data_IF_059840438142
#
_entry.id   IF_059840438142
#
_cell.length_a   1.000
_cell.length_b   1.000
_cell.length_c   1.000
_cell.angle_alpha   90.00
_cell.angle_beta   90.00
_cell.angle_gamma   90.00
#
_symmetry.space_group_name_H-M   'P 1'
#
loop_
_entity.id
_entity.type
_entity.pdbx_description
1 polymer ?
#
# COMPACT_ATOMS: atom_id res chain seq x y z
N UNK A 1 -38.49 -55.39 36.90
CA UNK A 1 -38.47 -53.66 37.37
C UNK A 1 -37.20 -53.39 37.14
N UNK A 2 -36.08 -53.81 36.28
CA UNK A 2 -35.28 -53.19 36.32
C UNK A 2 -34.93 -51.56 35.95
N UNK A 3 -35.03 -51.04 36.83
CA UNK A 3 -34.67 -49.38 36.65
C UNK A 3 -33.17 -49.11 36.34
N UNK A 4 -33.57 -48.42 35.27
CA UNK A 4 -31.71 -48.28 34.25
C UNK A 4 -31.41 -46.97 35.54
N UNK A 5 -30.09 -47.63 35.96
CA UNK A 5 -29.15 -46.58 36.34
C UNK A 5 -28.82 -45.54 36.07
N UNK A 6 -28.68 -44.22 36.30
CA UNK A 6 -28.66 -43.04 35.30
C UNK A 6 -27.12 -42.68 35.46
N UNK A 7 -26.07 -43.27 34.35
CA UNK A 7 -24.86 -43.21 34.17
C UNK A 7 -24.47 -41.57 34.98
N UNK A 8 -23.49 -41.20 36.01
CA UNK A 8 -23.38 -39.67 36.76
C UNK A 8 -22.66 -39.35 35.41
N UNK A 9 -23.43 -38.07 34.72
CA UNK A 9 -22.88 -37.22 33.94
C UNK A 9 -21.37 -36.81 34.68
N UNK A 10 -20.19 -37.37 33.44
CA UNK A 10 -19.04 -36.92 34.08
C UNK A 10 -18.89 -35.44 34.07
N UNK A 11 -18.94 -34.73 34.86
CA UNK A 11 -18.45 -33.30 34.86
C UNK A 11 -17.28 -33.05 34.39
N UNK A 12 -17.47 -32.23 32.95
CA UNK A 12 -15.73 -32.16 32.34
C UNK A 12 -14.36 -31.70 33.44
N UNK A 13 -13.61 -32.58 33.16
CA UNK A 13 -12.50 -31.70 33.73
C UNK A 13 -12.24 -29.99 33.87
N UNK A 14 -12.25 -29.52 34.72
CA UNK A 14 -12.11 -27.85 35.13
C UNK A 14 -11.00 -27.32 33.19
N UNK A 15 -10.37 -27.69 33.03
CA UNK A 15 -9.13 -27.95 32.14
C UNK A 15 -10.25 -27.80 30.54
N UNK A 16 -10.68 -29.21 30.46
CA UNK A 16 -11.68 -29.03 29.20
C UNK A 16 -13.01 -27.96 29.24
N UNK A 17 -13.70 -27.61 30.30
CA UNK A 17 -14.20 -26.37 30.14
C UNK A 17 -13.82 -25.09 30.33
N UNK A 18 -12.43 -24.50 30.96
CA UNK A 18 -12.06 -23.69 30.40
C UNK A 18 -11.41 -23.34 29.06
N UNK A 19 -11.11 -24.49 28.61
CA UNK A 19 -10.76 -24.64 26.69
C UNK A 19 -11.96 -24.79 26.00
N UNK A 20 -13.19 -24.88 26.48
CA UNK A 20 -14.50 -24.93 25.36
C UNK A 20 -14.67 -23.40 25.86
N UNK A 21 -14.86 -22.86 26.69
CA UNK A 21 -15.23 -21.24 27.09
C UNK A 21 -14.01 -20.34 26.27
N UNK A 22 -13.08 -20.67 26.34
CA UNK A 22 -11.76 -19.67 25.18
C UNK A 22 -12.07 -20.19 23.93
N UNK A 23 -12.59 -21.40 23.53
CA UNK A 23 -12.68 -21.46 22.16
C UNK A 23 -14.18 -20.79 21.44
N UNK A 24 -15.24 -20.70 22.45
CA UNK A 24 -16.90 -19.97 22.60
C UNK A 24 -16.44 -18.66 22.36
N UNK A 25 -15.15 -18.00 23.28
CA UNK A 25 -15.20 -16.85 23.04
C UNK A 25 -14.38 -16.20 21.90
N UNK A 26 -13.80 -17.22 21.39
CA UNK A 26 -12.95 -16.82 20.22
C UNK A 26 -13.77 -16.79 18.98
N UNK A 27 -14.70 -17.54 18.91
CA UNK A 27 -15.98 -18.17 18.02
C UNK A 27 -16.89 -16.83 18.13
N UNK A 28 -17.59 -16.49 18.96
CA UNK A 28 -18.25 -15.49 19.57
C UNK A 28 -17.00 -13.61 18.98
N UNK A 29 -15.94 -13.80 19.32
CA UNK A 29 -15.32 -12.60 19.16
C UNK A 29 -15.42 -12.24 17.35
N UNK A 30 -15.18 -13.58 16.25
CA UNK A 30 -15.37 -13.16 15.51
C UNK A 30 -16.11 -12.91 15.03
N UNK A 31 -17.58 -13.22 15.16
CA UNK A 31 -18.84 -12.52 15.18
C UNK A 31 -19.02 -11.66 15.47
N UNK A 32 -18.87 -11.24 16.86
CA UNK A 32 -19.67 -10.19 17.26
C UNK A 32 -18.81 -8.72 16.61
N UNK A 33 -17.31 -8.44 16.46
CA UNK A 33 -17.13 -7.61 15.81
C UNK A 33 -17.22 -7.51 14.16
N UNK A 34 -17.60 -8.50 13.26
CA UNK A 34 -18.04 -8.66 12.14
C UNK A 34 -18.00 -7.49 11.35
N UNK A 35 -19.25 -6.14 11.75
CA UNK A 35 -19.97 -5.05 11.16
C UNK A 35 -18.14 -4.16 11.35
N UNK A 36 -17.67 -4.20 12.16
CA UNK A 36 -16.69 -2.99 12.52
C UNK A 36 -15.32 -3.54 11.24
N UNK A 37 -14.85 -4.94 11.50
CA UNK A 37 -14.19 -5.40 10.52
C UNK A 37 -14.41 -4.90 8.76
N UNK A 38 -15.53 -5.26 8.49
CA UNK A 38 -15.77 -5.02 7.07
C UNK A 38 -15.57 -3.47 6.97
N UNK A 39 -16.51 -2.72 7.78
CA UNK A 39 -16.18 -1.45 7.92
C UNK A 39 -14.71 -0.63 7.65
N UNK A 40 -13.60 -0.51 8.39
CA UNK A 40 -12.48 -0.34 9.54
C UNK A 40 -11.37 -1.00 9.25
N UNK A 41 -11.73 -2.55 9.08
CA UNK A 41 -10.58 -3.35 8.58
C UNK A 41 -9.36 -2.52 7.57
N UNK A 42 -9.85 -2.34 6.83
CA UNK A 42 -8.72 -1.03 5.73
C UNK A 42 -8.02 -0.48 6.46
N UNK A 43 -8.66 0.42 7.40
CA UNK A 43 -7.93 1.47 8.21
C UNK A 43 -6.86 1.01 9.16
N UNK A 44 -7.25 -0.38 9.57
CA UNK A 44 -5.88 -0.98 10.95
C UNK A 44 -5.38 -1.69 9.60
N UNK A 45 -5.15 -1.81 8.38
CA UNK A 45 -4.10 -2.30 7.69
C UNK A 45 -2.98 -0.96 6.94
N UNK A 46 -4.08 -0.35 6.80
CA UNK A 46 -3.07 1.06 6.54
C UNK A 46 -2.28 1.98 7.67
N UNK A 47 -3.03 1.64 8.47
CA UNK A 47 -1.89 2.40 9.81
C UNK A 47 -0.58 1.29 10.09
N UNK A 48 -1.39 -0.03 9.58
CA UNK A 48 0.22 -1.00 10.21
C UNK A 48 0.96 -0.48 8.70
N UNK A 49 0.71 -0.35 7.42
CA UNK A 49 1.42 0.05 6.37
C UNK A 49 2.34 1.05 6.50
N UNK A 50 1.66 2.43 7.16
CA UNK A 50 1.84 3.74 7.28
C UNK A 50 3.81 3.78 7.53
N UNK A 51 3.99 3.31 8.10
CA UNK A 51 5.51 3.45 8.49
C UNK A 51 6.41 2.98 7.48
N UNK A 52 6.27 2.16 6.42
CA UNK A 52 6.51 1.45 5.77
C UNK A 52 6.70 2.76 4.26
N UNK A 53 5.53 3.25 4.19
CA UNK A 53 5.22 4.36 3.22
C UNK A 53 6.91 5.54 3.55
N UNK A 54 7.25 5.51 4.47
CA UNK A 54 8.50 6.64 4.38
C UNK A 54 10.03 5.46 3.46
N UNK A 55 10.21 4.47 3.66
CA UNK A 55 11.11 4.39 2.49
C UNK A 55 10.50 3.82 1.10
N UNK A 56 9.31 2.96 1.08
CA UNK A 56 8.47 2.85 -0.10
C UNK A 56 8.61 4.21 -1.10
N UNK A 57 8.02 5.31 -0.71
CA UNK A 57 7.85 6.48 -1.41
C UNK A 57 8.95 7.31 -2.26
N UNK A 58 10.04 7.13 -1.44
CA UNK A 58 11.25 8.04 -2.09
C UNK A 58 11.99 6.94 -2.97
N UNK A 59 11.70 5.44 -2.65
CA UNK A 59 12.45 4.79 -3.35
C UNK A 59 11.72 4.03 -4.95
N UNK A 60 10.38 4.73 -4.80
CA UNK A 60 9.37 4.16 -5.64
C UNK A 60 9.80 5.69 -6.90
N UNK A 61 9.88 7.09 -5.93
CA UNK A 61 9.61 8.00 -7.07
C UNK A 61 11.58 8.04 -7.78
N UNK A 62 12.65 7.59 -6.73
CA UNK A 62 13.72 7.66 -7.24
C UNK A 62 13.50 6.65 -7.99
N UNK A 63 12.78 5.53 -8.46
CA UNK A 63 12.98 4.47 -9.34
C UNK A 63 11.67 4.93 -10.77
N UNK A 64 11.01 5.74 -10.38
CA UNK A 64 10.16 6.53 -11.44
C UNK A 64 10.74 7.98 -11.63
N UNK A 65 11.92 8.17 -11.28
CA UNK A 65 11.99 9.65 -11.76
C UNK A 65 12.71 9.69 -13.46
N UNK A 66 13.00 8.79 -13.79
CA UNK A 66 13.70 8.66 -15.32
C UNK A 66 12.30 8.55 -16.25
N UNK A 67 11.40 8.28 -15.44
CA UNK A 67 10.16 8.14 -16.78
C UNK A 67 8.87 9.00 -16.57
N UNK A 68 9.49 10.52 -15.60
CA UNK A 68 8.08 11.51 -15.64
C UNK A 68 8.39 12.37 -16.32
N UNK A 69 7.75 13.44 -16.71
CA UNK A 69 8.00 14.61 -17.36
C UNK A 69 8.20 15.34 -16.56
N UNK A 70 9.37 16.25 -17.28
CA UNK A 70 10.23 17.56 -16.99
C UNK A 70 9.17 18.31 -15.85
N UNK A 71 7.82 18.37 -16.06
CA UNK A 71 7.09 19.14 -15.01
C UNK A 71 7.03 18.65 -13.98
N UNK A 72 6.76 17.41 -14.21
CA UNK A 72 6.55 16.47 -12.64
C UNK A 72 8.02 16.56 -11.93
N UNK A 73 8.90 16.26 -12.73
CA UNK A 73 10.32 16.63 -11.70
C UNK A 73 10.41 17.76 -11.54
N UNK A 74 10.56 18.84 -11.96
CA UNK A 74 10.30 19.89 -11.61
C UNK A 74 9.15 20.48 -9.93
N UNK A 75 8.06 19.50 -10.26
CA UNK A 75 6.89 19.70 -9.04
C UNK A 75 7.34 18.76 -7.99
N UNK A 76 8.30 17.55 -8.06
CA UNK A 76 8.52 17.10 -7.35
C UNK A 76 9.95 17.56 -6.49
N UNK A 77 10.68 18.30 -7.18
CA UNK A 77 11.82 18.78 -6.55
C UNK A 77 11.95 20.32 -6.18
N UNK A 78 9.94 20.29 -5.72
CA UNK A 78 10.33 22.12 -5.59
C UNK A 78 10.71 23.04 -6.51
N UNK A 79 11.03 22.74 -7.52
CA UNK A 79 11.45 23.98 -8.92
C UNK A 79 13.17 23.73 -8.97
N UNK A 80 13.89 22.84 -8.46
CA UNK A 80 15.13 22.70 -8.35
C UNK A 80 15.85 22.24 -9.65
N UNK A 81 14.82 21.51 -10.25
CA UNK A 81 15.54 20.19 -11.23
C UNK A 81 15.27 21.25 -12.50
N UNK A 82 16.79 21.59 -13.28
CA UNK A 82 16.56 22.13 -14.59
C UNK A 82 16.46 20.54 -15.34
N UNK A 83 15.67 20.65 -16.67
CA UNK A 83 15.89 19.86 -17.79
C UNK A 83 17.30 19.93 -18.11
N UNK A 84 17.96 18.95 -18.46
CA UNK A 84 19.46 18.67 -19.45
C UNK A 84 18.98 19.17 -20.78
N UNK A 85 19.83 19.86 -21.33
CA UNK A 85 20.00 20.14 -22.56
C UNK A 85 19.59 19.70 -23.62
N UNK A 86 21.09 18.56 -23.55
CA UNK A 86 21.33 17.31 -24.55
C UNK A 86 21.11 15.89 -23.69
N UNK A 87 20.27 15.25 -23.93
CA UNK A 87 20.19 13.72 -23.43
C UNK A 87 20.39 13.01 -24.80
N UNK A 88 21.23 11.69 -24.78
CA UNK A 88 21.43 10.78 -25.79
C UNK A 88 20.33 9.85 -26.38
N UNK A 89 19.32 9.79 -25.72
CA UNK A 89 17.89 9.08 -25.71
C UNK A 89 16.49 9.83 -25.24
N UNK A 90 16.31 11.23 -25.41
CA UNK A 90 15.16 11.34 -24.92
C UNK A 90 15.03 13.30 -25.80
N UNK A 91 16.14 13.07 -26.63
CA UNK A 91 16.05 14.24 -27.53
C UNK A 91 14.83 14.35 -28.65
N UNK A 92 14.31 13.42 -28.31
CA UNK A 92 13.26 13.19 -29.18
C UNK A 92 11.68 12.58 -29.35
N UNK A 93 11.41 12.67 -27.49
CA UNK A 93 10.06 12.18 -27.42
C UNK A 93 9.25 13.92 -26.88
N UNK A 94 7.88 13.74 -26.88
CA UNK A 94 6.97 14.62 -26.80
C UNK A 94 6.80 14.68 -25.48
N UNK A 95 7.51 14.12 -24.15
CA UNK A 95 7.16 14.00 -22.97
C UNK A 95 8.41 15.25 -22.59
N UNK A 96 8.93 16.26 -23.55
CA UNK A 96 10.32 16.94 -22.56
C UNK A 96 8.93 18.33 -23.14
N UNK A 97 9.56 19.52 -21.52
CA UNK A 97 9.35 20.85 -21.68
C UNK A 97 9.31 21.54 -23.27
N UNK A 98 8.68 22.54 -22.88
CA UNK A 98 9.05 23.78 -24.23
C UNK A 98 10.15 24.28 -24.06
N UNK A 99 11.07 24.49 -22.28
CA UNK A 99 12.17 25.01 -22.89
C UNK A 99 13.17 24.08 -23.07
N UNK A 100 13.66 23.03 -23.31
CA UNK A 100 14.30 22.41 -23.87
C UNK A 100 14.12 22.33 -25.70
N UNK A 101 12.47 22.41 -25.72
CA UNK A 101 12.56 22.93 -27.42
C UNK A 101 12.81 24.07 -27.79
N UNK A 102 12.63 25.33 -26.97
CA UNK A 102 13.21 26.06 -27.46
C UNK A 102 14.62 26.21 -27.40
N UNK A 103 15.67 25.94 -26.48
CA UNK A 103 16.89 26.33 -26.51
C UNK A 103 17.73 24.85 -26.79
N UNK A 104 17.51 23.95 -27.39
CA UNK A 104 17.97 22.78 -27.97
C UNK A 104 18.26 23.02 -30.02
N UNK A 105 17.80 24.61 -30.03
CA UNK A 105 17.88 24.79 -31.46
C UNK A 105 19.46 24.49 -32.08
N UNK A 106 19.18 23.36 -33.39
CA UNK A 106 20.29 23.09 -33.79
C UNK A 106 20.22 23.49 -35.39
N UNK A 107 21.37 24.77 -35.28
CA UNK A 107 21.67 25.66 -37.01
C UNK A 107 21.13 24.05 -37.92
N UNK A 108 20.19 24.63 -38.60
CA UNK A 108 19.67 23.87 -40.17
C UNK A 108 18.99 22.90 -39.80
N UNK A 109 17.81 22.65 -39.05
CA UNK A 109 16.95 21.59 -38.69
C UNK A 109 15.36 22.86 -38.83
N UNK A 110 14.57 22.69 -39.63
CA UNK A 110 13.04 23.71 -39.69
C UNK A 110 12.43 22.70 -38.46
N UNK A 111 12.24 23.67 -37.53
CA UNK A 111 11.54 23.63 -36.20
C UNK A 111 9.93 23.77 -36.74
N UNK A 112 9.08 23.75 -37.35
CA UNK A 112 7.74 24.15 -37.85
C UNK A 112 6.61 23.15 -36.66
#
# INVERSE_FOLDING_TARGET
SSRGEGRPLRLASPRVAAMTKAVYFKLWATTANWTQRKNYGWYQVWTRLAPWSFPIVPAAAWYTFGWWSDEWKKTLTLGIYEPPLVHWDSNMTSMRSDFVKFHAQYPGIPYT
#
